data_IF_656307133977
#
_entry.id   IF_656307133977
#
_cell.length_a   1.000
_cell.length_b   1.000
_cell.length_c   1.000
_cell.angle_alpha   90.00
_cell.angle_beta   90.00
_cell.angle_gamma   90.00
#
_symmetry.space_group_name_H-M   'P 1'
#
loop_
_entity.id
_entity.type
_entity.pdbx_description
1 polymer ?
#
# COMPACT_ATOMS: atom_id res chain seq x y z
N UNK A 1 59.98 4.85 20.87
CA UNK A 1 59.06 6.17 21.37
C UNK A 1 57.57 5.76 19.71
N UNK A 2 58.16 5.34 18.66
CA UNK A 2 57.24 5.33 17.35
C UNK A 2 56.38 4.61 17.31
N UNK A 3 57.44 3.17 17.46
CA UNK A 3 56.56 1.42 17.41
C UNK A 3 55.20 1.76 18.52
N UNK A 4 55.12 2.18 19.70
CA UNK A 4 54.01 2.53 20.89
C UNK A 4 52.94 3.24 20.02
N UNK A 5 53.51 4.30 19.34
CA UNK A 5 52.53 5.35 18.48
C UNK A 5 51.62 4.28 17.36
N UNK A 6 52.25 3.71 16.70
CA UNK A 6 51.95 3.04 15.66
C UNK A 6 51.26 1.95 15.88
N UNK A 7 51.21 1.37 16.81
CA UNK A 7 50.42 0.23 17.72
C UNK A 7 49.22 0.78 18.67
N UNK A 8 49.29 1.99 19.10
CA UNK A 8 47.71 2.89 19.48
C UNK A 8 46.98 3.61 18.54
N UNK A 9 47.20 3.83 17.44
CA UNK A 9 46.77 4.17 16.19
C UNK A 9 46.31 2.93 15.26
N UNK A 10 46.83 1.65 15.07
CA UNK A 10 46.44 0.53 14.64
C UNK A 10 45.28 0.29 15.59
N UNK A 11 45.62 0.36 16.40
CA UNK A 11 44.05 -0.66 17.30
C UNK A 11 42.89 0.45 17.59
N UNK A 12 43.34 2.31 17.92
CA UNK A 12 41.84 2.50 17.36
C UNK A 12 41.33 2.68 16.00
N UNK A 13 41.90 2.44 15.05
CA UNK A 13 41.17 2.32 13.81
C UNK A 13 40.79 1.12 13.55
N UNK A 14 41.14 -0.07 13.78
CA UNK A 14 40.77 -1.55 13.79
C UNK A 14 39.19 -0.97 14.94
N UNK A 15 38.74 -0.76 16.26
CA UNK A 15 38.17 -0.29 16.67
C UNK A 15 37.18 -0.05 16.29
N UNK A 16 37.41 1.65 14.79
CA UNK A 16 36.25 2.19 14.60
C UNK A 16 35.73 1.76 13.41
N UNK A 17 36.84 0.87 12.55
CA UNK A 17 36.32 -0.23 11.68
C UNK A 17 35.29 -1.30 12.09
N UNK A 18 35.84 -1.80 13.18
CA UNK A 18 34.57 -2.88 14.26
C UNK A 18 33.53 -2.32 14.46
N UNK A 19 33.35 -0.95 14.86
CA UNK A 19 31.90 -0.28 15.36
C UNK A 19 31.22 -0.03 14.09
N UNK A 20 32.22 0.55 12.97
CA UNK A 20 31.35 0.45 11.58
C UNK A 20 30.65 -0.51 11.36
N UNK A 21 31.12 -1.64 11.02
CA UNK A 21 30.96 -2.86 10.42
C UNK A 21 29.56 -3.49 11.37
N UNK A 22 29.24 -3.00 12.95
CA UNK A 22 28.68 -3.70 13.39
C UNK A 22 27.50 -2.92 13.11
N UNK A 23 27.66 -1.15 13.10
CA UNK A 23 26.41 -0.28 13.02
C UNK A 23 25.60 -0.66 11.58
N UNK A 24 26.94 -1.27 10.89
CA UNK A 24 26.25 -1.11 8.80
C UNK A 24 25.17 -2.75 9.06
N UNK A 25 26.05 -3.77 9.90
CA UNK A 25 25.62 -5.26 9.42
C UNK A 25 24.17 -4.90 10.51
N UNK A 26 23.62 -4.40 12.11
CA UNK A 26 22.45 -4.07 12.30
C UNK A 26 21.63 -3.18 11.50
N UNK A 27 22.03 -1.99 11.34
CA UNK A 27 21.20 -1.19 10.26
C UNK A 27 20.85 -1.04 9.11
N UNK A 28 21.86 -1.94 8.26
CA UNK A 28 21.42 -2.35 6.92
C UNK A 28 20.43 -3.30 7.25
N UNK A 29 20.51 -4.13 7.81
CA UNK A 29 19.25 -5.32 8.23
C UNK A 29 17.85 -4.66 8.74
N UNK A 30 17.92 -3.63 9.41
CA UNK A 30 16.57 -3.01 9.34
C UNK A 30 16.38 -1.67 8.48
N UNK A 31 17.11 -1.42 7.60
CA UNK A 31 16.84 -0.47 6.72
C UNK A 31 16.08 -0.91 5.37
N UNK A 32 17.08 -2.12 5.00
CA UNK A 32 16.83 -3.05 3.41
C UNK A 32 15.75 -3.76 3.78
N UNK A 33 15.31 -4.25 5.19
CA UNK A 33 13.67 -4.99 5.51
C UNK A 33 12.68 -4.29 4.80
N UNK A 34 12.21 -4.74 4.00
CA UNK A 34 11.06 -3.87 3.29
C UNK A 34 10.06 -3.87 4.38
N UNK A 35 9.34 -3.01 4.90
CA UNK A 35 8.05 -3.03 5.87
C UNK A 35 6.72 -3.31 5.13
N UNK A 36 6.70 -5.17 4.88
CA UNK A 36 5.39 -5.35 4.30
C UNK A 36 4.55 -5.63 5.81
N UNK A 37 3.80 -4.95 5.97
CA UNK A 37 2.90 -5.26 7.07
C UNK A 37 2.13 -6.51 6.92
N UNK A 38 2.52 -6.67 8.30
CA UNK A 38 2.25 -8.51 8.66
C UNK A 38 0.86 -8.95 8.74
N UNK A 39 0.11 -7.85 8.21
CA UNK A 39 -1.33 -8.20 7.97
C UNK A 39 -1.41 -8.52 6.70
N UNK A 40 -0.81 -8.37 5.75
CA UNK A 40 -0.77 -9.06 4.12
C UNK A 40 0.12 -10.02 4.24
N UNK A 41 -0.11 -11.21 5.20
CA UNK A 41 0.56 -12.53 5.50
C UNK A 41 -0.41 -13.31 4.75
N UNK A 42 0.10 -14.21 3.98
CA UNK A 42 0.35 -15.81 2.95
C UNK A 42 -1.22 -15.84 2.99
N UNK A 43 -2.44 -16.13 4.14
CA UNK A 43 -3.49 -15.91 3.85
C UNK A 43 -4.31 -15.56 2.64
N UNK A 44 -3.98 -14.53 2.64
CA UNK A 44 -4.54 -13.41 1.06
C UNK A 44 -4.25 -14.12 -0.59
N UNK A 45 -3.47 -15.32 -0.15
CA UNK A 45 -2.94 -15.47 -1.70
C UNK A 45 -3.83 -17.23 -2.23
N UNK A 46 -4.55 -17.17 -1.10
CA UNK A 46 -5.71 -18.51 -1.27
C UNK A 46 -7.31 -18.00 -1.15
N UNK A 47 -7.30 -16.47 -1.03
CA UNK A 47 -8.90 -16.19 -0.74
C UNK A 47 -8.40 -14.60 -1.26
N UNK A 48 -9.85 -14.70 -1.84
CA UNK A 48 -9.72 -12.88 -2.94
C UNK A 48 -9.94 -12.51 -1.40
N UNK A 49 -9.21 -10.95 -0.97
CA UNK A 49 -9.38 -10.03 -0.07
C UNK A 49 -10.74 -9.15 -0.42
N UNK A 50 -11.66 -8.78 0.48
CA UNK A 50 -12.72 -7.87 0.68
C UNK A 50 -12.16 -6.88 0.03
N UNK A 51 -12.81 -6.30 -1.25
CA UNK A 51 -12.54 -5.34 -1.78
C UNK A 51 -13.48 -4.32 -1.59
N UNK A 52 -13.75 -3.21 -1.38
CA UNK A 52 -15.05 -1.96 -1.87
C UNK A 52 -14.59 -0.87 -2.75
N UNK A 53 -15.23 -0.90 -3.50
CA UNK A 53 -15.17 0.49 -4.56
C UNK A 53 -16.02 1.38 -4.44
N UNK A 54 -15.19 2.14 -3.83
CA UNK A 54 -16.16 3.70 -3.62
C UNK A 54 -16.63 5.04 -5.31
N UNK A 55 -17.46 4.94 -5.87
CA UNK A 55 -17.48 5.65 -7.19
C UNK A 55 -18.30 6.41 -6.58
N UNK A 56 -17.66 8.20 -6.80
CA UNK A 56 -18.44 9.48 -6.60
C UNK A 56 -18.69 9.65 -7.90
N UNK A 57 -20.37 10.06 -8.03
CA UNK A 57 -20.99 10.29 -9.16
C UNK A 57 -21.82 11.59 -9.04
N UNK A 58 -21.60 12.39 -10.55
CA UNK A 58 -22.24 13.53 -10.55
C UNK A 58 -22.65 13.90 -11.66
N UNK A 59 -24.14 14.83 -11.81
CA UNK A 59 -24.56 14.69 -13.07
C UNK A 59 -25.57 12.95 -14.00
N UNK A 60 -25.08 13.20 -15.35
CA UNK A 60 -25.79 12.01 -16.01
C UNK A 60 -24.84 12.56 -17.70
N UNK A 61 -24.01 11.37 -17.68
CA UNK A 61 -23.33 12.19 -19.14
C UNK A 61 -23.43 10.50 -19.52
N UNK A 62 -24.06 10.35 -20.82
CA UNK A 62 -24.84 9.48 -21.78
C UNK A 62 -23.51 8.14 -21.35
N UNK A 63 -22.18 8.55 -21.28
CA UNK A 63 -21.55 7.16 -21.38
C UNK A 63 -21.36 6.50 -19.74
N UNK A 64 -21.95 6.96 -18.51
CA UNK A 64 -21.77 6.95 -17.27
C UNK A 64 -22.23 5.76 -17.16
N UNK A 65 -23.56 5.64 -17.80
CA UNK A 65 -24.09 3.95 -16.87
C UNK A 65 -23.52 2.74 -18.01
N UNK A 66 -23.02 3.22 -18.76
CA UNK A 66 -22.43 1.95 -19.36
C UNK A 66 -20.77 1.68 -18.93
N UNK A 67 -20.24 2.88 -18.50
CA UNK A 67 -18.86 2.79 -17.63
C UNK A 67 -19.16 2.02 -16.63
N UNK A 68 -20.36 2.24 -15.03
CA UNK A 68 -21.08 2.07 -14.14
C UNK A 68 -21.02 0.18 -14.14
N UNK A 69 -21.77 -0.16 -15.51
CA UNK A 69 -21.82 -1.28 -16.01
C UNK A 69 -20.97 -2.47 -15.64
N UNK A 70 -19.55 -2.06 -16.28
CA UNK A 70 -18.12 -2.55 -16.12
C UNK A 70 -17.68 -2.78 -14.65
N UNK A 71 -17.96 -1.59 -13.68
CA UNK A 71 -18.20 -2.03 -12.57
C UNK A 71 -18.92 -2.91 -11.11
N UNK A 72 -19.72 -2.87 -12.01
CA UNK A 72 -21.04 -3.74 -11.31
C UNK A 72 -20.74 -5.72 -11.73
N UNK A 73 -20.23 -5.06 -12.82
CA UNK A 73 -20.19 -6.99 -13.64
C UNK A 73 -18.97 -7.66 -13.12
N UNK A 74 -18.06 -7.14 -12.48
CA UNK A 74 -16.74 -8.07 -12.27
C UNK A 74 -16.81 -9.09 -11.56
N UNK A 75 -16.14 -10.16 -12.13
CA UNK A 75 -15.79 -11.48 -11.43
C UNK A 75 -15.50 -11.45 -10.37
N UNK A 76 -15.34 -10.47 -9.42
CA UNK A 76 -14.46 -10.60 -8.51
C UNK A 76 -15.29 -10.73 -7.11
N UNK A 77 -14.63 -12.22 -6.18
CA UNK A 77 -16.17 -13.22 -5.51
C UNK A 77 -16.54 -12.30 -4.08
N UNK A 78 -15.26 -11.06 -3.88
CA UNK A 78 -15.67 -10.41 -2.43
C UNK A 78 -15.55 -8.95 -2.40
N UNK A 79 -16.61 -8.65 -3.30
CA UNK A 79 -16.45 -7.07 -4.48
C UNK A 79 -17.77 -6.40 -3.37
N UNK A 80 -17.33 -5.53 -3.20
CA UNK A 80 -18.73 -4.72 -2.51
C UNK A 80 -18.64 -3.06 -3.63
N UNK A 81 -19.78 -2.61 -3.78
CA UNK A 81 -19.66 -1.14 -4.73
C UNK A 81 -20.20 -0.24 -4.06
N UNK A 82 -19.92 0.85 -3.65
CA UNK A 82 -20.60 1.83 -2.65
C UNK A 82 -20.68 2.88 -4.05
N UNK A 83 -21.89 3.76 -4.45
CA UNK A 83 -22.10 4.89 -5.33
C UNK A 83 -22.01 5.77 -4.34
N UNK A 84 -21.67 6.68 -4.68
CA UNK A 84 -21.73 8.56 -3.93
C UNK A 84 -21.86 9.37 -4.84
N UNK A 85 -23.08 10.10 -4.46
CA UNK A 85 -23.65 11.09 -4.87
C UNK A 85 -23.84 12.46 -4.14
N UNK A 86 -23.88 13.55 -4.99
CA UNK A 86 -23.80 15.11 -4.31
C UNK A 86 -24.80 15.33 -3.79
N UNK A 87 -26.06 14.50 -3.69
CA UNK A 87 -27.18 14.73 -2.96
C UNK A 87 -28.48 13.98 -3.87
N UNK A 88 -29.49 14.17 -3.66
CA UNK A 88 -31.05 13.89 -3.87
C UNK A 88 -31.39 14.67 -5.08
N UNK A 89 -30.90 15.66 -4.94
CA UNK A 89 -30.94 16.71 -6.22
C UNK A 89 -30.51 16.31 -7.55
N UNK A 90 -29.08 15.48 -7.33
CA UNK A 90 -28.27 15.09 -8.66
C UNK A 90 -28.67 14.14 -9.28
N UNK A 91 -28.56 14.21 -11.00
CA UNK A 91 -29.00 13.38 -11.53
C UNK A 91 -28.58 12.16 -11.72
N UNK A 92 -27.29 11.97 -10.71
CA UNK A 92 -26.75 10.54 -10.70
C UNK A 92 -27.46 9.82 -9.82
N UNK A 93 -28.25 10.60 -9.01
CA UNK A 93 -29.25 9.89 -8.20
C UNK A 93 -30.45 8.70 -8.43
N UNK A 94 -30.70 9.29 -9.58
CA UNK A 94 -32.13 8.49 -10.53
C UNK A 94 -31.32 6.99 -11.08
N UNK A 95 -29.97 7.57 -11.92
CA UNK A 95 -29.07 6.33 -12.30
C UNK A 95 -28.79 5.54 -10.87
N UNK A 96 -27.88 5.98 -9.92
CA UNK A 96 -28.01 5.40 -8.90
C UNK A 96 -28.95 4.12 -8.31
N UNK A 97 -30.08 4.71 -8.30
CA UNK A 97 -31.35 3.77 -8.11
C UNK A 97 -31.77 3.36 -9.28
N UNK A 98 -32.07 3.73 -9.91
CA UNK A 98 -31.83 2.51 -11.53
C UNK A 98 -31.07 1.58 -11.72
N UNK A 99 -29.48 1.57 -11.06
CA UNK A 99 -28.78 0.42 -11.04
C UNK A 99 -29.19 -0.21 -9.62
N UNK A 100 -29.65 -0.22 -8.68
CA UNK A 100 -29.89 -1.07 -7.60
C UNK A 100 -31.05 -1.57 -7.79
N UNK A 101 -32.06 -1.45 -8.18
CA UNK A 101 -33.13 -2.47 -8.69
C UNK A 101 -32.67 -3.27 -9.78
#
# INVERSE_FOLDING_TARGET
MSHLLLLMWATLVALQSFFLILVWGVGLGRFLKPRVPKSFRAEALRTYPKASLIIPLTGRTPDMEAALHSFLRQDYPNLETILVTSGEADPAHDLADELER
#
